data_IF_247242329428
#
_entry.id   IF_247242329428
#
_cell.length_a   1.000
_cell.length_b   1.000
_cell.length_c   1.000
_cell.angle_alpha   90.00
_cell.angle_beta   90.00
_cell.angle_gamma   90.00
#
_symmetry.space_group_name_H-M   'P 1'
#
loop_
_entity.id
_entity.type
_entity.pdbx_description
1 polymer ?
#
# COMPACT_ATOMS: atom_id res chain seq x y z
N UNK A 1 -1.16 -19.33 -18.28
CA UNK A 1 -2.18 -18.83 -19.73
C UNK A 1 -3.89 -19.77 -19.49
N UNK A 2 -5.10 -19.31 -19.61
CA UNK A 2 -5.88 -19.51 -19.70
C UNK A 2 -6.57 -18.75 -21.29
N UNK A 3 -6.81 -20.15 -21.84
CA UNK A 3 -7.87 -19.99 -22.91
C UNK A 3 -8.42 -21.21 -24.07
N UNK A 4 -8.20 -20.90 -25.35
CA UNK A 4 -9.02 -21.54 -25.99
C UNK A 4 -8.34 -22.93 -26.32
N UNK A 5 -8.64 -24.28 -26.07
CA UNK A 5 -7.73 -25.56 -25.86
C UNK A 5 -6.80 -25.13 -26.77
N UNK A 6 -7.31 -25.18 -28.29
CA UNK A 6 -6.45 -25.29 -29.72
C UNK A 6 -5.05 -24.45 -29.59
N UNK A 7 -5.39 -23.08 -28.72
CA UNK A 7 -4.15 -21.85 -28.87
C UNK A 7 -2.96 -21.98 -27.63
N UNK A 8 -3.66 -22.98 -26.55
CA UNK A 8 -3.35 -23.16 -25.05
C UNK A 8 -2.09 -24.57 -25.78
N UNK A 9 -2.60 -25.24 -26.60
CA UNK A 9 -1.87 -26.43 -27.07
C UNK A 9 -0.49 -25.93 -27.89
N UNK A 10 -0.79 -24.83 -28.96
CA UNK A 10 0.01 -24.61 -29.59
C UNK A 10 1.03 -23.42 -28.90
N UNK A 11 0.51 -23.13 -27.78
CA UNK A 11 1.73 -21.92 -26.89
C UNK A 11 2.54 -23.41 -25.66
N UNK A 12 1.60 -24.53 -25.35
CA UNK A 12 2.44 -25.49 -25.06
C UNK A 12 3.53 -26.16 -25.81
N UNK A 13 3.45 -26.18 -26.80
CA UNK A 13 4.40 -26.78 -28.05
C UNK A 13 5.80 -26.22 -28.22
N UNK A 14 5.62 -24.66 -27.99
CA UNK A 14 6.77 -23.63 -28.53
C UNK A 14 7.64 -23.61 -27.26
N UNK A 15 9.29 -23.99 -28.19
CA UNK A 15 10.63 -23.94 -27.33
C UNK A 15 10.62 -22.91 -26.66
N UNK A 16 10.17 -21.43 -26.52
CA UNK A 16 10.24 -20.84 -25.74
C UNK A 16 9.46 -20.77 -24.44
N UNK A 17 8.33 -21.68 -24.26
CA UNK A 17 8.02 -21.82 -23.20
C UNK A 17 8.40 -22.62 -21.68
N UNK A 18 9.65 -23.34 -22.52
CA UNK A 18 10.68 -23.66 -21.35
C UNK A 18 11.74 -22.71 -21.00
N UNK A 19 12.06 -22.08 -21.52
CA UNK A 19 12.88 -20.45 -21.68
C UNK A 19 11.85 -19.76 -20.52
N UNK A 20 10.40 -19.40 -20.30
CA UNK A 20 9.50 -18.89 -19.93
C UNK A 20 8.95 -19.61 -18.52
N UNK A 21 9.48 -20.78 -18.56
CA UNK A 21 8.93 -21.57 -17.54
C UNK A 21 9.08 -20.97 -15.83
N UNK A 22 8.11 -20.88 -15.09
CA UNK A 22 7.94 -20.31 -13.68
C UNK A 22 8.71 -21.38 -12.80
N UNK A 23 9.43 -21.22 -12.01
CA UNK A 23 10.18 -22.27 -10.68
C UNK A 23 9.10 -22.83 -9.81
N UNK A 24 9.32 -23.80 -9.31
CA UNK A 24 8.48 -24.35 -8.07
C UNK A 24 7.95 -23.23 -7.18
N UNK A 25 8.33 -22.89 -6.63
CA UNK A 25 8.18 -21.90 -5.67
C UNK A 25 7.20 -20.89 -5.88
N UNK A 26 7.77 -20.37 -7.64
CA UNK A 26 6.52 -19.34 -7.85
C UNK A 26 4.75 -19.61 -7.72
N UNK A 27 5.34 -21.22 -8.39
CA UNK A 27 3.78 -22.20 -8.73
C UNK A 27 3.13 -22.61 -7.55
N UNK A 28 4.43 -22.84 -6.38
CA UNK A 28 3.12 -22.86 -5.07
C UNK A 28 2.96 -21.97 -4.30
N UNK A 29 3.36 -20.54 -4.84
CA UNK A 29 2.96 -19.57 -4.25
C UNK A 29 1.48 -18.93 -4.69
N UNK A 30 1.46 -18.96 -6.31
CA UNK A 30 0.12 -18.84 -7.21
C UNK A 30 -0.42 -19.62 -6.45
N UNK A 31 -0.55 -20.82 -6.35
CA UNK A 31 -1.32 -22.33 -6.01
C UNK A 31 -2.19 -21.66 -4.65
N UNK A 32 -0.92 -20.74 -3.15
CA UNK A 32 -1.82 -20.98 -2.31
C UNK A 32 -2.32 -19.69 -1.80
N UNK A 33 -1.89 -18.51 -3.30
CA UNK A 33 -2.74 -17.37 -3.43
C UNK A 33 -4.52 -17.93 -3.83
N UNK A 34 -4.17 -18.85 -4.77
CA UNK A 34 -5.62 -19.39 -5.44
C UNK A 34 -6.50 -19.92 -5.15
N UNK A 35 -5.82 -20.72 -3.73
CA UNK A 35 -6.35 -21.47 -2.67
C UNK A 35 -7.56 -20.29 -2.19
N UNK A 36 -6.83 -19.16 -1.89
CA UNK A 36 -7.47 -18.28 -1.09
C UNK A 36 -9.43 -18.13 -1.78
N UNK A 37 -9.10 -18.20 -2.94
CA UNK A 37 -10.14 -17.40 -4.12
C UNK A 37 -11.34 -18.81 -3.51
N UNK A 38 -11.27 -20.22 -3.51
CA UNK A 38 -12.15 -20.94 -3.21
C UNK A 38 -13.17 -20.89 -2.03
N UNK A 39 -12.27 -20.02 -1.13
CA UNK A 39 -12.95 -19.79 0.35
C UNK A 39 -13.65 -18.62 0.23
N UNK A 40 -15.16 -18.71 0.31
CA UNK A 40 -15.80 -16.97 -0.20
C UNK A 40 -15.62 -16.44 1.09
N UNK A 41 -15.45 -14.30 0.82
CA UNK A 41 -14.64 -14.00 1.54
C UNK A 41 -13.30 -13.95 1.96
N UNK A 42 -12.73 -15.17 1.59
CA UNK A 42 -11.48 -15.42 2.38
C UNK A 42 -10.51 -14.40 1.83
N UNK A 43 -10.29 -14.05 0.12
CA UNK A 43 -9.59 -13.72 -0.46
C UNK A 43 -9.18 -12.05 0.21
N UNK A 44 -10.59 -11.54 0.02
CA UNK A 44 -10.40 -9.64 0.41
C UNK A 44 -9.86 -9.84 1.81
N UNK A 45 -9.77 -10.21 3.12
CA UNK A 45 -9.59 -10.39 3.97
C UNK A 45 -8.18 -10.77 3.93
N UNK A 46 -7.60 -11.72 3.50
CA UNK A 46 -6.53 -12.49 3.49
C UNK A 46 -5.36 -12.35 3.04
N UNK A 47 -5.80 -11.62 1.44
CA UNK A 47 -4.87 -11.09 0.91
C UNK A 47 -4.80 -9.71 0.63
N UNK A 48 -3.70 -9.06 1.04
CA UNK A 48 -3.61 -7.25 1.61
C UNK A 48 -3.66 -6.42 -0.18
N UNK A 49 -3.33 -6.66 -1.01
CA UNK A 49 -3.63 -6.29 -2.21
C UNK A 49 -5.28 -6.19 -2.76
N UNK A 50 -5.65 -7.38 -2.43
CA UNK A 50 -7.23 -7.44 -2.54
C UNK A 50 -7.99 -6.32 -2.08
N UNK A 51 -7.82 -6.87 -0.49
CA UNK A 51 -8.30 -6.20 0.69
C UNK A 51 -7.99 -4.52 0.44
N UNK A 52 -7.12 -3.73 0.16
CA UNK A 52 -6.61 -2.20 -0.47
C UNK A 52 -7.44 -1.83 -1.59
N UNK A 53 -7.54 -2.75 -2.41
CA UNK A 53 -8.78 -2.61 -3.72
C UNK A 53 -10.20 -2.11 -3.24
N UNK A 54 -10.45 -3.24 -2.32
CA UNK A 54 -12.04 -3.38 -2.35
C UNK A 54 -12.49 -3.02 -1.07
N UNK A 55 -11.64 -2.44 0.08
CA UNK A 55 -11.79 -2.37 1.04
C UNK A 55 -13.00 -1.29 1.04
N UNK A 56 -14.07 -0.82 1.81
CA UNK A 56 -15.28 0.63 1.90
C UNK A 56 -14.38 1.62 2.30
N UNK A 57 -14.73 2.39 1.40
CA UNK A 57 -13.89 3.68 1.93
C UNK A 57 -13.90 4.28 3.13
N UNK A 58 -15.45 3.92 4.03
CA UNK A 58 -15.66 4.16 5.14
C UNK A 58 -14.63 3.56 6.38
N UNK A 59 -14.67 2.41 5.62
CA UNK A 59 -13.79 1.55 6.98
C UNK A 59 -12.43 2.38 6.67
N UNK A 60 -11.45 2.51 5.61
CA UNK A 60 -10.34 3.91 5.57
C UNK A 60 -10.51 4.39 6.35
N UNK A 61 -11.28 5.26 5.95
CA UNK A 61 -11.95 6.79 6.79
C UNK A 61 -11.64 6.54 8.25
N UNK A 62 -12.26 5.34 9.02
CA UNK A 62 -11.97 5.03 10.58
C UNK A 62 -10.46 4.68 10.64
N UNK A 63 -9.94 3.96 9.77
CA UNK A 63 -8.52 3.49 10.48
C UNK A 63 -7.72 4.62 10.35
N UNK A 64 -8.08 6.05 9.58
CA UNK A 64 -6.92 7.17 9.00
C UNK A 64 -7.54 8.04 10.74
N UNK A 65 -8.72 7.80 11.11
CA UNK A 65 -9.00 8.88 12.04
C UNK A 65 -7.94 7.92 13.25
N UNK A 66 -7.97 7.02 13.47
CA UNK A 66 -7.56 6.23 14.62
C UNK A 66 -5.89 6.61 14.30
N UNK A 67 -5.61 6.84 13.02
CA UNK A 67 -3.70 6.91 13.17
C UNK A 67 -3.75 8.65 13.54
N UNK A 68 -4.54 8.93 13.07
CA UNK A 68 -4.51 10.84 13.40
C UNK A 68 -4.47 10.86 14.64
N UNK A 69 -5.38 10.47 15.91
CA UNK A 69 -5.45 10.02 16.97
C UNK A 69 -4.47 9.70 17.94
N UNK A 70 -3.69 8.64 17.02
CA UNK A 70 -2.35 8.13 17.90
C UNK A 70 -1.16 9.43 17.21
N UNK A 71 -1.27 10.14 16.49
CA UNK A 71 -0.35 10.70 15.98
C UNK A 71 -0.34 12.22 17.11
N UNK A 72 -1.65 12.70 16.91
CA UNK A 72 -2.06 13.87 17.99
C UNK A 72 -1.46 13.17 19.50
N UNK A 73 -1.44 12.62 20.06
CA UNK A 73 -1.23 11.90 20.82
C UNK A 73 0.36 11.23 21.59
N UNK A 74 1.11 11.42 20.54
CA UNK A 74 2.42 11.55 20.43
C UNK A 74 3.30 12.71 20.59
N UNK A 75 2.11 13.50 19.87
CA UNK A 75 2.82 15.35 20.56
C UNK A 75 4.14 15.46 20.03
N UNK A 76 4.18 14.87 18.31
CA UNK A 76 5.65 15.57 17.70
C UNK A 76 5.70 16.77 17.51
N UNK A 77 6.39 17.55 18.31
CA UNK A 77 6.63 19.01 17.85
C UNK A 77 6.99 19.38 16.40
N UNK A 78 6.86 20.53 15.58
CA UNK A 78 7.05 20.68 14.18
C UNK A 78 6.44 20.07 12.96
N UNK A 79 5.54 19.47 13.85
CA UNK A 79 4.90 18.42 12.27
C UNK A 79 2.98 18.86 12.70
N UNK A 80 2.61 18.97 11.56
CA UNK A 80 1.04 19.08 11.45
C UNK A 80 0.68 18.39 10.58
N UNK A 81 -0.98 17.38 11.20
CA UNK A 81 -1.52 16.51 10.51
C UNK A 81 -2.37 16.80 9.90
N UNK A 82 -3.22 16.54 8.91
CA UNK A 82 -4.81 16.60 8.21
C UNK A 82 -4.93 15.25 7.75
N UNK A 83 -6.15 15.28 8.21
CA UNK A 83 -7.08 14.07 7.72
C UNK A 83 -7.81 14.75 5.86
N UNK A 84 -7.26 14.43 4.91
CA UNK A 84 -7.89 14.48 3.31
C UNK A 84 -9.03 13.35 2.97
N UNK A 85 -9.58 13.86 2.00
CA UNK A 85 -9.96 12.68 1.15
C UNK A 85 -8.89 12.74 -0.03
N UNK A 86 -8.53 11.43 -0.69
CA UNK A 86 -8.21 11.25 -1.34
C UNK A 86 -8.45 10.28 -2.51
N UNK A 87 -7.57 10.07 -3.49
CA UNK A 87 -7.92 9.39 -4.75
C UNK A 87 -6.16 8.28 -4.69
N UNK A 88 -6.78 6.94 -4.83
CA UNK A 88 -5.81 5.52 -4.42
C UNK A 88 -5.29 5.32 -5.85
N UNK A 89 -4.55 5.24 -6.41
CA UNK A 89 -4.39 4.38 -7.96
C UNK A 89 -4.03 2.90 -7.79
N UNK A 90 -4.19 2.15 -8.58
CA UNK A 90 -3.91 0.96 -8.80
C UNK A 90 -2.44 1.04 -9.43
N UNK A 91 -0.96 0.28 -8.95
CA UNK A 91 -0.15 0.70 -9.96
C UNK A 91 0.61 -0.60 -10.75
N UNK A 92 1.33 -0.22 -11.76
CA UNK A 92 1.70 -1.31 -12.71
C UNK A 92 1.32 -1.45 -13.90
N UNK A 93 -0.02 -0.39 -14.28
CA UNK A 93 -0.91 -0.77 -15.45
C UNK A 93 -2.02 -1.78 -15.10
N UNK A 94 -2.59 -2.02 -13.61
CA UNK A 94 -3.85 -2.90 -13.24
C UNK A 94 -4.60 -1.84 -12.81
N UNK A 95 -5.51 -1.64 -13.43
CA UNK A 95 -6.67 -0.50 -13.52
C UNK A 95 -5.93 0.70 -13.95
N UNK A 96 -5.82 0.82 -15.13
CA UNK A 96 -5.36 2.73 -14.88
C UNK A 96 -6.09 3.79 -15.54
N UNK A 97 -7.51 3.59 -16.00
CA UNK A 97 -8.56 4.17 -15.63
C UNK A 97 -9.96 4.34 -14.27
N UNK A 98 -8.89 3.22 -13.03
CA UNK A 98 -9.85 3.01 -12.32
C UNK A 98 -9.41 4.11 -10.71
N UNK A 99 -9.89 5.34 -10.61
CA UNK A 99 -9.66 6.40 -9.25
C UNK A 99 -10.29 5.54 -7.98
N UNK A 100 -9.63 4.98 -7.14
CA UNK A 100 -10.25 3.90 -6.20
C UNK A 100 -10.13 5.49 -4.99
N UNK A 101 -11.27 5.81 -3.98
CA UNK A 101 -11.86 6.64 -3.32
C UNK A 101 -10.82 5.90 -2.04
N UNK A 102 -9.93 7.05 -1.83
CA UNK A 102 -8.97 6.63 -0.60
C UNK A 102 -9.24 7.97 0.77
N UNK A 103 -8.40 7.59 1.63
CA UNK A 103 -8.56 8.90 3.21
C UNK A 103 -7.06 8.52 3.28
N UNK A 104 -6.33 9.60 3.17
CA UNK A 104 -5.05 10.02 3.67
C UNK A 104 -4.64 10.74 4.92
N UNK A 105 -3.19 10.88 5.54
CA UNK A 105 -3.38 11.32 6.61
C UNK A 105 -2.13 12.19 6.21
N UNK A 106 -2.20 13.52 6.03
CA UNK A 106 -1.23 14.48 6.00
C UNK A 106 -0.02 15.23 6.88
N UNK A 107 1.05 15.14 5.94
CA UNK A 107 1.94 15.68 7.15
C UNK A 107 2.63 16.87 6.52
N UNK A 108 2.75 17.97 7.29
CA UNK A 108 3.56 18.97 7.03
C UNK A 108 4.69 19.36 8.38
N UNK A 109 6.00 19.54 7.64
CA UNK A 109 7.12 20.48 8.93
C UNK A 109 7.08 21.58 8.62
N UNK A 110 7.02 22.07 9.56
CA UNK A 110 7.40 23.61 9.81
C UNK A 110 9.03 23.87 9.45
N UNK A 111 9.72 22.57 9.45
CA UNK A 111 11.62 22.65 9.39
C UNK A 111 12.09 21.99 7.98
N UNK A 112 11.22 21.22 8.04
CA UNK A 112 11.86 20.42 6.61
C UNK A 112 10.69 20.48 5.62
N UNK A 113 11.56 20.74 4.64
CA UNK A 113 10.34 19.85 2.75
C UNK A 113 9.74 18.52 3.00
N UNK A 114 8.74 18.26 1.87
CA UNK A 114 8.33 17.23 1.87
C UNK A 114 9.23 16.29 1.20
N UNK A 115 9.47 16.46 0.41
CA UNK A 115 11.05 15.51 -0.16
C UNK A 115 11.89 15.37 0.64
N UNK A 116 12.45 15.95 1.27
CA UNK A 116 13.33 15.63 2.94
C UNK A 116 12.55 14.51 3.62
N UNK A 117 11.58 14.88 4.45
CA UNK A 117 10.57 13.98 4.51
C UNK A 117 10.51 12.59 4.36
N UNK A 118 10.15 12.45 3.15
CA UNK A 118 9.92 11.07 2.35
C UNK A 118 11.10 10.83 2.05
N UNK A 119 12.55 11.02 1.92
CA UNK A 119 13.93 10.10 1.96
C UNK A 119 14.46 10.31 3.16
N UNK A 120 13.59 11.07 4.56
CA UNK A 120 14.30 10.21 5.93
C UNK A 120 13.07 9.10 6.17
N UNK A 121 11.97 9.00 5.84
CA UNK A 121 11.18 8.00 5.81
C UNK A 121 11.11 6.65 5.31
N UNK A 122 11.94 7.00 4.64
CA UNK A 122 12.45 5.64 3.50
C UNK A 122 13.42 5.22 3.66
N UNK A 123 14.36 6.01 4.31
CA UNK A 123 15.73 5.37 5.46
C UNK A 123 15.22 5.16 7.00
N UNK A 124 14.29 5.20 7.29
CA UNK A 124 13.53 4.57 8.82
C UNK A 124 14.08 3.03 9.09
N UNK A 125 14.33 3.02 10.55
CA UNK A 125 14.45 1.27 10.78
C UNK A 125 13.39 0.45 10.43
N UNK A 126 12.46 0.88 10.11
CA UNK A 126 11.04 0.18 9.31
C UNK A 126 10.82 1.55 7.96
N UNK A 127 11.14 1.59 7.25
CA UNK A 127 10.92 2.01 6.13
C UNK A 127 9.31 2.44 5.60
N UNK A 128 8.80 3.90 6.20
CA UNK A 128 7.22 4.25 5.97
C UNK A 128 8.18 5.04 4.06
N UNK A 129 6.62 4.17 3.21
CA UNK A 129 6.61 5.06 1.82
C UNK A 129 5.32 5.58 1.91
N UNK A 130 5.55 7.27 1.55
CA UNK A 130 4.86 7.86 1.15
C UNK A 130 4.52 8.49 -0.11
N UNK A 131 3.40 9.34 -0.26
CA UNK A 131 3.10 9.82 -1.52
C UNK A 131 3.63 11.46 -1.18
N UNK A 132 4.28 12.05 -1.81
CA UNK A 132 4.66 13.85 -1.75
C UNK A 132 3.42 14.29 -2.90
N UNK A 133 3.03 15.59 -2.02
CA UNK A 133 1.73 16.26 -3.09
C UNK A 133 1.72 17.79 -2.41
N UNK A 134 1.77 18.58 -3.38
CA UNK A 134 1.64 20.03 -2.49
C UNK A 134 2.37 20.97 -1.04
N UNK A 135 3.92 19.81 -0.87
CA UNK A 135 4.58 20.21 -0.63
C UNK A 135 4.31 19.56 1.17
N UNK A 136 3.47 18.48 0.94
CA UNK A 136 3.14 17.54 2.59
C UNK A 136 3.21 15.76 1.72
N UNK A 137 3.22 15.14 2.80
CA UNK A 137 3.65 13.96 2.75
C UNK A 137 2.00 13.14 2.69
N UNK A 138 2.05 12.27 2.61
CA UNK A 138 0.88 11.70 2.34
C UNK A 138 0.69 10.14 2.25
N UNK A 139 0.26 10.04 3.84
CA UNK A 139 0.18 8.38 4.17
C UNK A 139 -1.53 8.10 3.93
N UNK A 140 -1.10 6.84 2.77
CA UNK A 140 -2.11 6.88 2.36
C UNK A 140 -2.94 5.16 3.22
N UNK A 141 -4.01 5.38 3.64
CA UNK A 141 -4.35 4.43 4.71
C UNK A 141 -5.42 3.15 3.98
N UNK A 142 -5.65 3.01 2.80
CA UNK A 142 -5.56 1.29 1.71
C UNK A 142 -4.63 0.91 2.34
N UNK A 143 -3.30 1.44 2.44
CA UNK A 143 -1.89 0.64 2.28
C UNK A 143 -1.42 0.44 3.60
N UNK A 144 -1.54 0.86 4.97
CA UNK A 144 -1.20 0.89 6.28
C UNK A 144 -1.93 0.02 6.64
N UNK A 145 -1.92 -0.76 7.72
CA UNK A 145 -2.76 -1.38 8.75
C UNK A 145 -2.54 -0.61 9.64
N UNK A 146 -3.64 -1.31 11.09
CA UNK A 146 -3.50 -1.11 11.98
C UNK A 146 -1.86 -0.97 13.25
N UNK A 147 -2.03 -2.39 12.95
CA UNK A 147 -0.51 -2.94 13.74
C UNK A 147 0.81 -2.04 12.91
N UNK A 148 0.78 -1.53 11.67
CA UNK A 148 1.94 -0.99 11.64
C UNK A 148 1.87 0.33 11.77
N UNK A 149 1.01 1.08 12.56
CA UNK A 149 1.00 2.46 13.01
C UNK A 149 1.82 3.10 14.33
N UNK A 150 2.53 1.80 14.70
CA UNK A 150 3.70 2.06 15.74
C UNK A 150 4.64 2.39 14.83
N UNK A 151 5.15 1.49 13.67
CA UNK A 151 6.24 2.59 12.88
C UNK A 151 5.93 3.30 11.84
N UNK A 152 4.82 3.76 11.81
CA UNK A 152 4.78 5.41 11.18
C UNK A 152 4.62 6.30 12.39
N UNK A 153 4.23 6.23 13.65
CA UNK A 153 4.41 6.99 14.59
C UNK A 153 6.13 6.79 15.13
N UNK A 154 6.89 6.32 14.88
CA UNK A 154 8.32 6.15 15.42
C UNK A 154 9.01 6.55 14.32
N UNK A 155 8.87 6.06 12.84
CA UNK A 155 9.41 6.87 11.90
C UNK A 155 9.35 8.62 11.74
N UNK A 156 8.24 8.92 11.80
CA UNK A 156 7.44 10.05 12.01
C UNK A 156 8.47 11.01 13.00
N UNK A 157 8.43 10.31 14.35
CA UNK A 157 9.09 11.14 15.68
C UNK A 157 10.99 11.02 15.49
N UNK A 158 11.05 10.16 14.38
CA UNK A 158 12.95 10.50 13.89
C UNK A 158 13.04 11.85 13.13
N UNK A 159 11.60 12.23 12.55
CA UNK A 159 11.82 13.34 11.35
C UNK A 159 12.13 14.70 12.53
N UNK A 160 10.72 14.72 13.98
CA UNK A 160 10.79 15.84 14.60
C UNK A 160 11.99 16.14 15.30
N UNK A 161 12.36 14.87 15.42
CA UNK A 161 13.96 15.22 16.94
C UNK A 161 14.98 15.24 15.50
N UNK A 162 15.06 15.31 14.49
CA UNK A 162 15.95 15.54 13.61
C UNK A 162 16.35 17.47 13.35
N UNK A 163 17.66 17.99 13.69
CA UNK A 163 18.09 19.07 14.28
C UNK A 163 17.43 19.98 12.58
#
# INVERSE_FOLDING_TARGET
IVGKKDIVARIKKNPLNRALRIDKFTLAALEATLMRYLAPGDAPRNLRSLRALTEPLGDVKKRARKLMAKLKRAGLSGLTYELKDSMAAAGGGSLPTEDIPSAVVTVKSAKMSASRMEASLRRAAVPVIVRVDEDEIQIDLRTVAEDEFGFVVDALRGLADSP
#
